data_IF_698258410066
#
_entry.id   IF_698258410066
#
_cell.length_a   1.000
_cell.length_b   1.000
_cell.length_c   1.000
_cell.angle_alpha   90.00
_cell.angle_beta   90.00
_cell.angle_gamma   90.00
#
_symmetry.space_group_name_H-M   'P 1'
#
loop_
_entity.id
_entity.type
_entity.pdbx_description
1 polymer ?
#
# COMPACT_ATOMS: atom_id res chain seq x y z
N UNK A 1 -1.37 28.95 -0.14
CA UNK A 1 -0.48 28.12 -0.10
C UNK A 1 -0.51 26.91 -1.10
N UNK A 2 0.59 26.45 -1.95
CA UNK A 2 0.97 25.42 -2.50
C UNK A 2 1.14 24.40 -2.00
N UNK A 3 -0.06 23.10 -2.25
CA UNK A 3 -0.46 21.68 -1.76
C UNK A 3 0.39 21.23 -3.13
N UNK A 4 0.79 19.78 -2.80
CA UNK A 4 1.41 18.63 -3.27
C UNK A 4 0.92 17.66 -2.55
N UNK A 5 0.22 16.33 -3.55
CA UNK A 5 0.14 14.69 -2.90
C UNK A 5 1.65 14.37 -2.91
N UNK A 6 1.78 13.47 -2.07
CA UNK A 6 2.72 12.46 -2.15
C UNK A 6 2.39 10.77 -2.31
N UNK A 7 2.79 10.15 -3.09
CA UNK A 7 1.63 8.93 -3.30
C UNK A 7 2.93 7.44 -3.27
N UNK A 8 2.16 6.61 -3.13
CA UNK A 8 3.03 5.17 -3.43
C UNK A 8 2.05 4.06 -3.36
N UNK A 9 2.68 3.12 -3.95
CA UNK A 9 1.83 1.67 -4.01
C UNK A 9 2.35 1.05 -2.91
N UNK A 10 1.57 0.37 -2.23
CA UNK A 10 1.41 -0.37 -1.25
C UNK A 10 0.41 -1.71 -1.25
N UNK A 11 0.48 -2.42 -0.53
CA UNK A 11 -0.49 -3.55 -0.15
C UNK A 11 -0.46 -4.71 -1.42
N UNK A 12 1.28 -4.73 -2.29
CA UNK A 12 2.04 -5.15 -2.98
C UNK A 12 2.24 -6.76 -2.33
N UNK A 13 2.15 -6.76 -0.73
CA UNK A 13 2.55 -8.54 -0.49
C UNK A 13 1.09 -9.35 -1.26
N UNK A 14 1.77 -10.86 -1.01
CA UNK A 14 0.70 -12.03 -1.71
C UNK A 14 1.61 -13.08 -1.13
N UNK A 15 0.18 -13.97 -0.58
CA UNK A 15 0.39 -15.18 0.71
C UNK A 15 1.55 -14.98 1.00
N UNK A 16 2.19 -15.36 1.05
CA UNK A 16 3.87 -15.55 2.18
C UNK A 16 4.98 -14.99 1.84
N UNK A 17 4.80 -14.33 1.00
CA UNK A 17 6.12 -13.37 0.59
C UNK A 17 5.20 -11.44 1.01
N UNK A 18 5.72 -11.36 1.53
CA UNK A 18 6.50 -9.79 2.18
C UNK A 18 6.95 -9.19 1.15
N UNK A 19 6.53 -7.71 0.45
CA UNK A 19 6.84 -7.04 -0.51
C UNK A 19 6.40 -5.56 0.28
N UNK A 20 7.58 -4.45 0.22
CA UNK A 20 7.66 -3.27 0.46
C UNK A 20 7.95 -3.13 2.43
N UNK A 21 7.41 -1.79 2.64
CA UNK A 21 7.45 -1.44 3.79
C UNK A 21 5.81 -0.53 4.56
N UNK A 22 4.82 -0.75 3.98
CA UNK A 22 3.87 -0.05 4.00
C UNK A 22 3.80 0.86 5.29
N UNK A 23 3.65 0.01 6.72
CA UNK A 23 3.54 0.71 8.05
C UNK A 23 4.21 1.92 8.12
N UNK A 24 5.69 1.51 7.88
CA UNK A 24 6.48 2.77 7.80
C UNK A 24 6.61 4.18 6.68
N UNK A 25 5.91 3.81 5.78
CA UNK A 25 5.34 4.68 4.71
C UNK A 25 4.46 5.54 4.78
N UNK A 26 3.33 5.03 5.75
CA UNK A 26 2.00 5.28 5.58
C UNK A 26 2.16 6.97 6.07
N UNK A 27 3.20 6.87 7.14
CA UNK A 27 3.53 8.37 8.13
C UNK A 27 4.11 9.38 7.19
N UNK A 28 4.35 9.54 6.21
CA UNK A 28 5.20 10.23 4.97
C UNK A 28 4.04 10.57 3.91
N UNK A 29 3.19 9.48 3.40
CA UNK A 29 2.17 9.94 2.50
C UNK A 29 0.89 10.67 2.30
N UNK A 30 0.62 10.93 1.51
CA UNK A 30 -0.56 11.97 1.45
C UNK A 30 -1.90 10.67 0.48
N UNK A 31 -1.25 9.82 -0.18
CA UNK A 31 -2.37 9.09 -1.43
C UNK A 31 -1.95 7.71 -0.89
N UNK A 32 -2.48 6.60 -0.77
CA UNK A 32 -1.98 5.48 -1.32
C UNK A 32 -2.47 4.35 -2.24
N UNK A 33 -1.77 4.05 -3.32
CA UNK A 33 -2.44 3.23 -4.64
C UNK A 33 -2.30 1.64 -4.29
N UNK A 34 -3.26 1.41 -3.59
CA UNK A 34 -3.13 -0.37 -2.94
C UNK A 34 -3.38 -1.26 -4.55
N UNK A 35 -3.03 -2.41 -4.01
CA UNK A 35 -2.88 -3.40 -5.26
C UNK A 35 -4.13 -4.31 -5.28
N UNK A 36 -4.86 -5.03 -6.61
CA UNK A 36 -6.24 -5.44 -6.46
C UNK A 36 -6.47 -6.83 -6.57
N UNK A 37 -5.21 -7.57 -6.10
CA UNK A 37 -5.22 -9.03 -6.28
C UNK A 37 -4.82 -9.48 -7.87
N UNK A 38 -4.25 -9.06 -9.23
CA UNK A 38 -3.71 -9.45 -10.11
C UNK A 38 -2.55 -9.45 -10.17
N UNK A 39 -2.07 -8.38 -10.11
CA UNK A 39 -0.03 -8.30 -10.13
C UNK A 39 0.10 -8.45 -8.85
N UNK A 40 -0.24 -8.14 -7.60
CA UNK A 40 -0.05 -8.26 -6.50
C UNK A 40 -1.20 -7.99 -5.10
N UNK A 41 -1.39 -7.69 -3.88
CA UNK A 41 -2.08 -8.21 -3.18
C UNK A 41 -3.69 -9.06 -2.91
N UNK A 42 -3.54 -10.13 -1.76
CA UNK A 42 -4.16 -11.11 -2.01
C UNK A 42 -5.01 -10.21 -0.79
N UNK A 43 -6.20 -11.73 -0.75
CA UNK A 43 -7.60 -10.27 0.35
C UNK A 43 -7.20 -10.08 1.78
N UNK A 44 -6.05 -11.27 2.28
CA UNK A 44 -5.81 -10.13 3.53
C UNK A 44 -4.94 -9.46 3.43
N UNK A 45 -3.56 -9.08 2.37
CA UNK A 45 -3.27 -7.98 2.74
C UNK A 45 -3.97 -6.44 2.06
N UNK A 46 -4.92 -6.88 0.73
CA UNK A 46 -5.58 -5.48 0.80
C UNK A 46 -6.29 -5.33 1.65
N UNK A 47 -7.14 -6.34 2.63
CA UNK A 47 -7.95 -5.79 4.24
C UNK A 47 -6.92 -5.12 4.86
N UNK A 48 -5.62 -5.74 5.26
CA UNK A 48 -4.84 -5.21 5.85
C UNK A 48 -4.38 -3.75 5.83
N UNK A 49 -4.10 -3.26 4.67
CA UNK A 49 -3.61 -2.13 4.01
C UNK A 49 -4.45 -0.91 4.27
N UNK A 50 -5.60 -1.45 4.02
CA UNK A 50 -6.97 -0.48 4.73
C UNK A 50 -7.14 0.10 5.83
N UNK A 51 -6.79 -1.03 6.98
CA UNK A 51 -6.97 -0.79 7.78
C UNK A 51 -6.53 0.36 8.80
#
# INVERSE_FOLDING_TARGET
>A
MKRIDINADVGESYGAFTIGHDEDLFQYITSANIACGFHAGDFNVIHDTVR
#
